data_IF_939410164297
#
_entry.id   IF_939410164297
#
_cell.length_a   1.000
_cell.length_b   1.000
_cell.length_c   1.000
_cell.angle_alpha   90.00
_cell.angle_beta   90.00
_cell.angle_gamma   90.00
#
_symmetry.space_group_name_H-M   'P 1'
#
loop_
_entity.id
_entity.type
_entity.pdbx_description
1 polymer ?
#
# COMPACT_ATOMS: atom_id res chain seq x y z
N UNK A 1 9.79 20.67 16.09
CA UNK A 1 9.33 18.84 16.11
C UNK A 1 8.96 18.57 14.91
N UNK A 2 9.45 17.48 14.71
CA UNK A 2 9.42 16.85 12.71
C UNK A 2 7.94 16.91 12.70
N UNK A 3 7.11 16.46 11.63
CA UNK A 3 5.96 16.46 11.71
C UNK A 3 6.12 15.39 10.80
N UNK A 4 5.48 13.99 11.78
CA UNK A 4 5.48 12.31 11.47
C UNK A 4 4.42 12.09 10.45
N UNK A 5 5.08 11.36 9.57
CA UNK A 5 4.72 10.64 8.53
C UNK A 5 4.38 9.33 8.83
N UNK A 6 3.19 8.44 8.90
CA UNK A 6 3.12 6.87 8.66
C UNK A 6 2.63 6.46 7.66
N UNK A 7 3.40 5.60 7.56
CA UNK A 7 3.21 4.36 5.83
C UNK A 7 2.42 2.93 6.61
N UNK A 8 1.02 2.71 6.38
CA UNK A 8 0.75 1.61 6.28
C UNK A 8 0.85 0.45 5.06
N UNK A 9 0.73 -0.59 5.45
CA UNK A 9 0.83 -1.28 4.05
C UNK A 9 1.33 -2.77 4.28
N UNK A 10 1.47 -3.76 3.21
CA UNK A 10 2.08 -4.77 3.60
C UNK A 10 3.33 -4.88 2.31
N UNK A 11 3.91 -6.34 2.51
CA UNK A 11 5.54 -6.59 1.63
C UNK A 11 5.80 -5.20 0.63
N UNK A 12 4.96 -4.73 0.53
CA UNK A 12 5.24 -3.59 -0.98
C UNK A 12 5.85 -2.40 -0.01
N UNK A 13 4.77 -2.14 1.04
CA UNK A 13 5.04 -1.11 1.61
C UNK A 13 6.78 -1.16 2.49
N UNK A 14 6.83 -2.50 2.67
CA UNK A 14 7.76 -3.27 3.59
C UNK A 14 9.25 -3.19 3.11
N UNK A 15 9.03 -2.88 1.59
CA UNK A 15 10.01 -2.76 0.88
C UNK A 15 10.68 -4.15 0.02
N UNK A 16 9.92 -5.12 0.21
CA UNK A 16 10.05 -6.99 -0.49
C UNK A 16 10.62 -6.55 -1.97
N UNK A 17 11.82 -7.52 -2.01
CA UNK A 17 12.49 -7.54 -3.32
C UNK A 17 13.34 -6.26 -3.97
N UNK A 18 13.85 -5.59 -3.05
CA UNK A 18 14.19 -4.32 -3.00
C UNK A 18 15.51 -4.43 -2.43
N UNK A 19 16.82 -4.99 -2.44
CA UNK A 19 18.06 -4.95 -1.93
C UNK A 19 19.25 -3.41 -2.22
N UNK A 20 18.36 -2.89 -2.98
CA UNK A 20 19.15 -2.22 -2.68
C UNK A 20 19.52 -0.95 -2.12
N UNK A 21 17.72 -0.52 -1.96
CA UNK A 21 17.59 0.85 -0.99
C UNK A 21 16.40 0.59 -0.25
N UNK A 22 15.61 -0.93 -0.04
CA UNK A 22 15.02 -1.07 0.96
C UNK A 22 13.56 -0.71 0.55
N UNK A 23 13.11 -0.81 -0.43
CA UNK A 23 11.27 -0.31 -1.07
C UNK A 23 11.51 1.11 -1.39
N UNK A 24 9.97 1.75 -1.93
CA UNK A 24 9.76 3.09 -1.80
C UNK A 24 9.24 3.77 -0.83
N UNK A 25 9.52 3.44 0.04
CA UNK A 25 8.80 4.14 1.33
C UNK A 25 10.24 4.49 2.18
N UNK A 26 11.32 3.67 1.77
CA UNK A 26 12.18 3.92 2.22
C UNK A 26 13.55 5.01 0.94
N UNK A 27 13.32 5.22 0.04
CA UNK A 27 13.80 5.96 -0.66
C UNK A 27 12.80 7.56 -0.47
N UNK A 28 11.43 7.38 -0.25
CA UNK A 28 11.21 8.48 0.39
C UNK A 28 11.12 9.34 1.58
N UNK A 29 11.71 8.76 2.61
CA UNK A 29 12.04 9.18 3.81
C UNK A 29 13.93 9.90 3.47
N UNK A 30 14.45 8.69 2.84
CA UNK A 30 15.76 9.09 2.60
C UNK A 30 15.48 10.94 1.48
N UNK A 31 14.77 10.93 0.59
CA UNK A 31 14.79 12.04 0.18
C UNK A 31 14.28 13.37 0.94
N UNK A 32 13.17 12.70 1.87
CA UNK A 32 12.68 14.05 2.88
C UNK A 32 13.10 14.32 3.37
N UNK A 33 14.05 13.14 4.43
CA UNK A 33 15.40 13.54 5.27
C UNK A 33 16.27 14.96 4.73
N UNK A 34 16.78 14.34 3.25
CA UNK A 34 17.72 15.37 2.58
C UNK A 34 17.51 16.41 2.06
N UNK A 35 15.91 16.85 1.99
CA UNK A 35 15.58 18.18 1.58
C UNK A 35 15.07 19.00 2.34
N UNK A 36 14.22 18.43 3.45
CA UNK A 36 13.42 19.12 4.61
C UNK A 36 13.83 19.09 6.00
N UNK A 37 15.44 18.91 5.44
CA UNK A 37 16.60 19.11 7.30
C UNK A 37 15.64 18.17 8.45
N UNK A 38 14.79 17.42 8.07
CA UNK A 38 13.98 16.75 9.45
C UNK A 38 13.18 17.31 9.82
N UNK A 39 12.50 18.15 8.72
CA UNK A 39 10.98 19.04 9.22
C UNK A 39 9.74 17.85 9.79
N UNK A 40 10.60 17.07 8.66
CA UNK A 40 9.48 15.54 8.67
C UNK A 40 10.09 14.30 8.77
N UNK A 41 9.44 12.92 9.42
CA UNK A 41 10.19 11.64 9.61
C UNK A 41 8.80 11.17 9.10
N UNK A 42 9.37 9.64 7.94
CA UNK A 42 8.33 8.76 7.73
C UNK A 42 8.65 7.66 8.60
N UNK A 43 7.52 7.20 9.13
CA UNK A 43 8.13 5.74 9.80
C UNK A 43 6.94 4.78 8.98
N UNK A 44 7.82 3.73 8.59
CA UNK A 44 7.08 2.67 7.65
C UNK A 44 6.77 1.81 8.51
N UNK A 45 5.42 1.05 8.22
CA UNK A 45 4.58 0.42 9.05
C UNK A 45 4.33 -1.11 7.85
N UNK A 46 4.62 -1.18 6.77
CA UNK A 46 4.95 -2.11 6.03
C UNK A 46 5.19 -3.77 6.89
N UNK A 47 3.87 -4.74 6.89
CA UNK A 47 4.27 -6.28 6.81
C UNK A 47 3.38 -7.04 6.44
N UNK A 48 4.83 -7.86 5.51
CA UNK A 48 4.62 -9.22 4.74
C UNK A 48 2.93 -9.72 5.03
N UNK A 49 2.51 -9.90 3.85
CA UNK A 49 1.30 -11.05 4.32
C UNK A 49 0.32 -10.05 4.57
N UNK A 50 0.45 -8.36 4.87
CA UNK A 50 -0.71 -8.10 5.87
C UNK A 50 -1.79 -7.93 5.10
N UNK A 51 -3.14 -7.32 5.24
CA UNK A 51 -4.42 -7.43 4.89
C UNK A 51 -4.84 -6.09 5.95
N UNK A 52 -6.60 -5.81 5.18
CA UNK A 52 -6.85 -4.41 5.54
C UNK A 52 -7.42 -5.28 7.06
N UNK A 53 -7.94 -6.62 7.15
CA UNK A 53 -8.05 -7.23 8.37
C UNK A 53 -7.13 -6.82 9.43
N UNK A 54 -5.83 -7.61 9.50
CA UNK A 54 -4.52 -7.63 9.82
C UNK A 54 -4.23 -5.95 10.40
N UNK A 55 -4.12 -5.11 9.34
CA UNK A 55 -3.20 -3.89 9.73
C UNK A 55 -4.64 -2.93 10.49
N UNK A 56 -6.09 -2.99 10.66
CA UNK A 56 -7.21 -2.60 11.49
C UNK A 56 -6.78 -3.16 12.94
N UNK A 57 -5.95 -4.67 13.46
CA UNK A 57 -5.87 -4.76 14.80
C UNK A 57 -4.34 -4.27 15.22
N UNK A 58 -3.78 -3.92 14.56
CA UNK A 58 -2.45 -3.29 14.41
C UNK A 58 -2.22 -1.06 15.04
N UNK A 59 -3.32 -1.10 14.03
CA UNK A 59 -3.19 0.60 13.78
C UNK A 59 -3.57 1.50 14.72
N UNK A 60 -4.49 1.11 16.00
CA UNK A 60 -4.54 1.78 16.86
C UNK A 60 -3.44 1.85 17.64
N UNK A 61 -2.63 0.86 18.40
CA UNK A 61 -1.56 1.10 19.35
C UNK A 61 -0.74 1.83 18.43
N UNK A 62 0.10 1.89 17.07
CA UNK A 62 0.91 1.85 16.16
C UNK A 62 0.58 4.14 16.10
N UNK A 63 -0.73 4.48 15.37
CA UNK A 63 -1.27 5.46 15.60
C UNK A 63 -1.00 6.44 17.24
N UNK A 64 -1.45 5.58 18.33
CA UNK A 64 -0.82 6.11 19.49
C UNK A 64 0.48 6.71 20.34
N UNK A 65 1.13 5.64 19.55
CA UNK A 65 2.74 5.37 19.83
C UNK A 65 3.68 6.54 19.13
N UNK A 66 2.76 6.92 17.97
CA UNK A 66 3.82 7.90 16.58
C UNK A 66 2.91 8.98 17.16
N UNK A 67 1.70 9.52 17.11
CA UNK A 67 0.90 11.04 17.38
C UNK A 67 0.98 11.31 15.78
N UNK A 68 0.87 10.80 14.74
CA UNK A 68 0.98 11.56 13.46
C UNK A 68 0.56 12.46 12.86
N UNK A 69 0.81 13.44 11.90
CA UNK A 69 0.49 14.40 11.52
C UNK A 69 0.10 14.18 10.01
N UNK A 70 -0.08 12.82 9.32
CA UNK A 70 -0.42 12.56 7.56
C UNK A 70 0.07 11.27 7.87
N UNK A 71 -1.13 10.45 7.56
CA UNK A 71 -0.51 9.22 7.20
C UNK A 71 -1.39 8.43 5.84
N UNK A 72 -0.25 7.46 5.34
CA UNK A 72 -0.93 7.00 4.24
C UNK A 72 -1.08 5.23 4.23
N UNK A 73 -1.63 4.82 3.63
CA UNK A 73 -2.74 3.71 3.76
C UNK A 73 -2.35 3.32 2.04
N UNK A 74 -1.11 2.13 1.98
CA UNK A 74 -1.06 1.24 0.70
C UNK A 74 -1.35 -0.33 1.36
N UNK A 75 -2.44 -0.66 0.90
CA UNK A 75 -2.93 -1.92 1.48
C UNK A 75 -4.39 -2.45 0.83
N UNK A 76 -4.32 -3.56 0.79
CA UNK A 76 -5.49 -4.30 -0.60
C UNK A 76 -4.97 -5.58 -1.40
N UNK A 77 -3.63 -5.56 -2.19
CA UNK A 77 -2.93 -6.68 -2.54
C UNK A 77 -3.49 -7.92 -1.94
N UNK A 78 -2.85 -8.74 -0.68
CA UNK A 78 -3.26 -9.58 -0.23
C UNK A 78 -4.84 -9.82 -0.03
N UNK A 79 -5.54 -8.99 0.29
CA UNK A 79 -6.90 -9.03 0.20
C UNK A 79 -7.79 -9.40 -1.02
N UNK A 80 -6.95 -9.16 -2.16
CA UNK A 80 -7.15 -9.56 -3.42
C UNK A 80 -6.77 -11.33 -3.95
N UNK A 81 -5.94 -11.64 -2.74
CA UNK A 81 -5.70 -12.91 -3.45
C UNK A 81 -6.50 -13.87 -3.53
N UNK A 82 -6.84 -14.76 -4.48
CA UNK A 82 -7.98 -15.90 -4.78
C UNK A 82 -7.24 -17.37 -4.82
N UNK A 83 -8.48 -18.04 -4.34
CA UNK A 83 -7.66 -19.48 -4.15
C UNK A 83 -8.31 -19.93 -4.98
N UNK A 84 -8.03 -20.45 -5.95
CA UNK A 84 -8.72 -21.28 -7.21
C UNK A 84 -9.15 -22.61 -6.33
N UNK A 85 -8.44 -23.03 -5.68
CA UNK A 85 -9.31 -24.67 -5.25
C UNK A 85 -10.54 -24.57 -4.48
N UNK A 86 -10.78 -23.20 -3.66
CA UNK A 86 -12.28 -23.00 -2.93
C UNK A 86 -13.28 -22.18 -3.96
N UNK A 87 -12.54 -21.22 -5.04
CA UNK A 87 -13.28 -20.57 -4.84
C UNK A 87 -13.46 -19.06 -4.74
N UNK A 88 -12.71 -18.83 -4.21
CA UNK A 88 -13.01 -17.56 -2.78
C UNK A 88 -11.59 -16.70 -2.79
N UNK A 89 -12.03 -15.42 -2.76
CA UNK A 89 -10.87 -14.42 -2.14
C UNK A 89 -10.52 -14.68 -1.05
N UNK A 90 -9.32 -14.43 -0.44
CA UNK A 90 -9.29 -14.37 0.80
C UNK A 90 -9.65 -13.33 1.70
N UNK A 91 -9.73 -12.30 1.66
CA UNK A 91 -11.03 -11.41 1.96
C UNK A 91 -12.24 -10.99 1.43
N UNK A 92 -13.25 -11.13 1.31
CA UNK A 92 -14.23 -10.76 0.79
C UNK A 92 -14.01 -9.46 0.54
N UNK A 93 -14.76 -9.05 -1.01
CA UNK A 93 -14.75 -7.70 -0.96
C UNK A 93 -15.69 -6.89 -0.35
N UNK A 94 -16.81 -7.12 0.30
CA UNK A 94 -17.93 -6.12 1.19
C UNK A 94 -17.24 -5.96 2.26
N UNK A 95 -16.51 -7.20 2.74
CA UNK A 95 -15.31 -7.19 4.31
C UNK A 95 -13.88 -6.01 3.71
N UNK A 96 -13.75 -6.28 2.71
CA UNK A 96 -13.07 -5.22 2.68
C UNK A 96 -13.38 -4.03 2.48
N UNK A 97 -14.15 -3.47 2.20
CA UNK A 97 -15.06 -2.44 2.17
C UNK A 97 -15.62 -1.60 3.71
N UNK A 98 -15.54 -2.72 4.67
CA UNK A 98 -15.90 -2.76 5.55
C UNK A 98 -14.90 -2.36 6.46
N UNK A 99 -13.69 -3.29 6.31
CA UNK A 99 -12.54 -2.40 6.74
C UNK A 99 -11.39 -1.47 6.48
N UNK A 100 -12.08 -0.92 5.03
CA UNK A 100 -11.47 0.58 5.21
C UNK A 100 -12.25 1.32 5.77
N UNK A 101 -12.99 1.12 5.95
CA UNK A 101 -14.24 2.00 6.88
C UNK A 101 -13.86 2.46 8.44
N UNK A 102 -13.72 0.93 8.94
CA UNK A 102 -13.06 1.22 9.98
C UNK A 102 -11.90 1.66 9.98
N UNK A 103 -10.65 1.33 9.33
CA UNK A 103 -9.56 1.56 9.08
C UNK A 103 -9.34 3.60 9.10
N UNK A 104 -9.97 3.88 8.62
CA UNK A 104 -10.61 5.33 8.08
C UNK A 104 -11.09 5.85 9.54
N UNK A 105 -12.03 5.32 10.29
CA UNK A 105 -12.74 5.96 11.57
C UNK A 105 -11.52 6.11 12.26
N UNK A 106 -10.51 4.26 12.63
CA UNK A 106 -9.59 5.02 13.80
C UNK A 106 -8.73 6.22 13.48
N UNK A 107 -8.00 5.95 12.27
CA UNK A 107 -7.33 7.33 11.52
C UNK A 107 -7.34 8.31 12.01
N UNK A 108 -8.27 8.98 11.80
CA UNK A 108 -9.35 10.36 11.72
C UNK A 108 -9.83 10.66 13.16
N UNK A 109 -9.26 9.86 14.00
CA UNK A 109 -9.16 10.34 15.48
C UNK A 109 -7.21 10.98 15.79
N UNK A 110 -6.95 10.25 15.15
CA UNK A 110 -5.37 11.17 15.27
C UNK A 110 -5.11 12.48 13.98
N UNK A 111 -5.43 12.23 13.16
CA UNK A 111 -5.16 13.19 12.00
C UNK A 111 -6.31 13.19 11.34
N UNK A 112 -6.56 14.25 10.34
CA UNK A 112 -7.73 14.34 9.31
C UNK A 112 -7.21 14.19 8.17
N UNK A 113 -5.54 14.28 7.83
CA UNK A 113 -5.06 14.30 6.76
C UNK A 113 -4.39 12.95 6.21
N UNK A 114 -5.00 11.90 5.26
CA UNK A 114 -5.41 10.42 5.19
C UNK A 114 -5.02 10.49 3.61
N UNK A 115 -4.06 9.87 3.29
CA UNK A 115 -4.03 8.96 2.19
C UNK A 115 -4.05 7.70 1.39
N UNK A 116 -4.56 7.55 0.26
CA UNK A 116 -4.14 5.84 -0.01
C UNK A 116 -3.60 5.68 -1.13
N UNK A 117 -2.89 5.15 -1.49
CA UNK A 117 -2.49 4.33 -2.72
C UNK A 117 -2.71 3.46 -3.26
N UNK A 118 -3.08 3.64 -4.09
CA UNK A 118 -3.93 2.07 -5.64
C UNK A 118 -3.17 1.13 -5.45
N UNK A 119 -3.53 -0.70 -5.89
CA UNK A 119 -2.72 -1.40 -5.79
C UNK A 119 -2.10 -1.47 -6.99
N UNK A 120 -0.95 -2.16 -7.08
CA UNK A 120 -0.28 -2.25 -8.74
C UNK A 120 -0.94 -3.37 -9.32
N UNK A 121 -0.54 -3.82 -10.35
CA UNK A 121 -0.75 -4.88 -11.30
C UNK A 121 -0.12 -6.13 -11.04
N UNK A 122 -0.27 -6.90 -11.63
CA UNK A 122 0.79 -7.95 -11.48
C UNK A 122 0.73 -9.07 -13.13
N UNK A 123 2.30 -9.90 -13.09
CA UNK A 123 2.74 -10.65 -14.10
C UNK A 123 1.83 -11.58 -13.67
N UNK A 124 0.47 -11.84 -14.38
CA UNK A 124 -0.28 -13.02 -14.51
C UNK A 124 0.42 -14.10 -14.81
N UNK A 125 1.33 -14.32 -15.50
CA UNK A 125 2.15 -15.66 -15.73
C UNK A 125 2.62 -16.50 -14.81
N UNK A 126 2.79 -15.37 -14.21
CA UNK A 126 4.01 -15.98 -12.63
C UNK A 126 3.45 -15.90 -11.62
N UNK A 127 1.96 -15.62 -11.34
CA UNK A 127 1.11 -15.41 -10.38
C UNK A 127 0.11 -16.24 -10.64
N UNK A 128 -0.74 -16.66 -11.55
CA UNK A 128 -2.08 -17.19 -11.98
C UNK A 128 -1.95 -18.53 -12.62
N UNK A 129 -1.73 -19.51 -11.79
CA UNK A 129 -1.72 -19.60 -10.35
C UNK A 129 -0.10 -19.41 -9.97
N UNK A 130 0.09 -18.94 -8.60
CA UNK A 130 0.97 -19.33 -8.11
C UNK A 130 2.17 -20.13 -8.63
N UNK A 131 3.36 -20.21 -8.71
CA UNK A 131 3.92 -21.19 -8.80
C UNK A 131 4.33 -21.89 -8.15
N UNK A 132 4.32 -23.24 -7.95
CA UNK A 132 4.91 -24.14 -6.04
C UNK A 132 3.15 -23.95 -5.28
N UNK A 133 2.56 -23.06 -5.59
CA UNK A 133 1.08 -23.33 -4.77
C UNK A 133 -0.03 -24.73 -4.63
N UNK A 134 0.45 -25.36 -3.50
CA UNK A 134 -0.41 -25.93 -3.22
C UNK A 134 -1.89 -25.70 -2.43
N UNK A 135 -2.13 -24.44 -2.18
CA UNK A 135 -3.27 -24.06 -1.90
C UNK A 135 -4.09 -23.36 -2.87
N UNK A 136 -3.99 -23.50 -4.28
CA UNK A 136 -4.26 -22.32 -5.24
C UNK A 136 -4.03 -21.22 -5.55
N UNK A 137 -3.27 -20.62 -4.81
CA UNK A 137 -3.23 -19.15 -4.56
C UNK A 137 -2.58 -18.32 -5.66
N UNK A 138 -3.58 -17.16 -5.97
CA UNK A 138 -3.31 -16.42 -7.12
C UNK A 138 -3.29 -15.37 -7.18
N UNK A 139 -3.55 -14.56 -7.94
CA UNK A 139 -3.57 -13.19 -8.11
C UNK A 139 -3.55 -12.66 -9.82
N UNK A 140 -4.55 -11.96 -9.95
CA UNK A 140 -5.38 -12.05 -11.43
C UNK A 140 -5.76 -10.67 -11.14
N UNK A 141 -5.35 -9.52 -12.61
CA UNK A 141 -5.71 -8.13 -12.36
C UNK A 141 -6.89 -7.84 -12.81
N UNK A 142 -7.88 -8.57 -13.42
CA UNK A 142 -9.20 -8.78 -13.33
C UNK A 142 -9.99 -7.67 -11.98
N UNK A 143 -9.89 -9.36 -11.04
CA UNK A 143 -9.72 -9.03 -9.42
C UNK A 143 -8.86 -7.90 -8.68
N UNK A 144 -7.72 -7.74 -8.76
CA UNK A 144 -7.02 -6.56 -8.48
C UNK A 144 -7.53 -5.36 -8.68
N UNK A 145 -8.30 -5.40 -10.02
CA UNK A 145 -8.64 -4.14 -10.38
C UNK A 145 -10.10 -3.93 -9.53
N UNK A 146 -11.04 -4.94 -9.37
CA UNK A 146 -12.27 -4.91 -8.31
C UNK A 146 -11.91 -4.27 -6.55
N UNK A 147 -10.94 -4.63 -6.18
CA UNK A 147 -10.48 -3.84 -5.04
C UNK A 147 -9.63 -2.75 -5.37
N UNK A 148 -8.79 -2.41 -5.81
CA UNK A 148 -8.25 -0.72 -6.51
C UNK A 148 -9.42 -0.06 -6.95
N UNK A 149 -10.62 -0.55 -7.47
CA UNK A 149 -11.59 0.36 -7.97
C UNK A 149 -12.56 0.88 -6.37
N UNK A 150 -12.16 -0.06 -5.62
CA UNK A 150 -13.22 -0.17 -4.37
C UNK A 150 -12.25 0.83 -3.04
N UNK A 151 -10.91 1.17 -3.27
CA UNK A 151 -10.59 2.01 -2.53
C UNK A 151 -10.30 3.14 -3.62
N UNK A 152 -10.47 2.91 -4.44
CA UNK A 152 -10.99 4.45 -5.68
C UNK A 152 -11.75 5.16 -5.32
N UNK A 153 -13.22 4.29 -5.52
CA UNK A 153 -14.54 4.74 -4.99
C UNK A 153 -14.32 5.32 -3.43
N UNK A 154 -14.23 4.60 -2.50
CA UNK A 154 -14.09 5.08 -0.86
C UNK A 154 -13.62 6.29 -0.78
N UNK A 155 -11.99 6.02 -1.46
CA UNK A 155 -11.78 7.61 -1.10
C UNK A 155 -12.20 8.95 -2.14
N UNK A 156 -12.99 8.52 -3.00
CA UNK A 156 -13.65 10.06 -4.02
C UNK A 156 -14.91 10.40 -3.06
N UNK A 157 -15.61 9.25 -2.21
CA UNK A 157 -17.04 9.18 -1.37
C UNK A 157 -15.95 10.06 0.39
N UNK A 158 -15.14 9.72 0.70
CA UNK A 158 -14.70 10.05 1.96
C UNK A 158 -13.85 11.70 1.71
N UNK A 159 -13.62 12.58 0.48
CA UNK A 159 -13.02 13.57 0.05
C UNK A 159 -11.36 13.24 0.49
N UNK A 160 -11.05 11.87 -0.52
CA UNK A 160 -9.76 12.08 0.25
C UNK A 160 -8.80 11.65 -1.03
N UNK A 161 -7.13 11.59 -0.67
CA UNK A 161 -6.29 11.60 -1.82
C UNK A 161 -6.47 10.17 -2.10
N UNK A 162 -6.05 10.11 -3.37
CA UNK A 162 -5.91 8.29 -4.08
C UNK A 162 -4.68 8.97 -4.85
N UNK A 163 -3.73 7.80 -5.16
CA UNK A 163 -2.43 8.04 -5.49
C UNK A 163 -2.74 6.46 -6.83
N UNK A 164 -2.85 7.15 -7.86
CA UNK A 164 -3.21 5.78 -8.97
C UNK A 164 -1.80 4.73 -9.18
N UNK A 165 -1.99 3.93 -9.35
CA UNK A 165 -0.71 2.84 -9.44
C UNK A 165 -0.85 1.82 -10.06
N UNK A 166 -1.98 1.09 -10.51
CA UNK A 166 -2.54 0.33 -11.29
C UNK A 166 -1.50 0.12 -12.63
N UNK A 167 -1.19 1.16 -13.20
CA UNK A 167 -0.77 0.90 -14.90
C UNK A 167 0.84 1.66 -14.35
N UNK A 168 1.22 1.89 -13.24
CA UNK A 168 2.67 2.36 -13.00
C UNK A 168 3.89 1.27 -13.55
N UNK A 169 3.69 0.09 -13.14
CA UNK A 169 4.90 -0.79 -13.36
C UNK A 169 4.49 -2.07 -14.23
N UNK A 170 5.55 -1.84 -15.34
CA UNK A 170 5.46 -3.04 -16.08
C UNK A 170 5.86 -4.73 -15.73
N UNK A 171 5.32 -5.60 -16.25
CA UNK A 171 5.96 -7.20 -16.05
C UNK A 171 7.90 -7.22 -15.33
N UNK A 172 8.74 -6.78 -16.03
CA UNK A 172 9.94 -6.24 -15.53
C UNK A 172 10.28 -5.93 -14.49
N UNK A 173 9.39 -5.03 -13.74
CA UNK A 173 9.50 -4.02 -12.84
C UNK A 173 8.90 -5.42 -12.09
N UNK A 174 8.44 -6.14 -11.85
CA UNK A 174 7.96 -7.13 -10.58
C UNK A 174 8.90 -8.56 -10.63
N UNK A 175 9.91 -8.50 -9.49
CA UNK A 175 10.27 -9.64 -9.81
C UNK A 175 10.14 -10.81 -9.42
N UNK A 176 8.93 -11.63 -8.61
CA UNK A 176 8.04 -12.51 -8.44
C UNK A 176 6.68 -12.45 -9.18
N UNK A 177 6.45 -11.16 -9.77
CA UNK A 177 5.61 -10.98 -10.65
C UNK A 177 4.16 -10.25 -9.73
N UNK A 178 5.04 -10.73 -8.67
CA UNK A 178 3.47 -9.72 -7.23
C UNK A 178 4.31 -8.38 -7.06
N UNK A 179 5.73 -8.69 -6.53
CA UNK A 179 6.10 -7.11 -5.98
C UNK A 179 7.42 -6.75 -6.55
N UNK A 180 7.65 -5.31 -6.77
CA UNK A 180 8.28 -4.54 -7.13
C UNK A 180 10.04 -5.02 -6.61
N UNK A 181 10.68 -5.01 -8.07
CA UNK A 181 12.31 -4.88 -7.84
C UNK A 181 12.61 -3.44 -7.66
N UNK A 182 13.85 -3.00 -7.58
CA UNK A 182 14.58 -1.64 -7.07
C UNK A 182 14.28 -0.89 -7.86
N UNK A 183 14.02 -1.61 -9.59
CA UNK A 183 13.25 -0.15 -10.16
C UNK A 183 11.71 0.06 -10.36
N UNK A 184 11.25 -0.87 -10.34
CA UNK A 184 9.57 -0.47 -9.62
C UNK A 184 9.05 0.03 -8.27
N UNK A 185 10.25 -0.63 -7.50
CA UNK A 185 9.74 0.74 -6.01
C UNK A 185 10.92 2.37 -6.49
N UNK A 186 11.75 2.43 -7.37
CA UNK A 186 11.95 3.67 -7.82
C UNK A 186 10.70 4.27 -8.55
N UNK A 187 9.87 3.71 -9.20
CA UNK A 187 8.53 4.46 -9.84
C UNK A 187 7.49 4.62 -8.91
N UNK A 188 7.56 3.78 -7.99
CA UNK A 188 6.23 3.92 -6.90
C UNK A 188 6.39 5.04 -6.35
N UNK A 189 8.15 5.20 -6.04
CA UNK A 189 8.48 6.42 -4.80
C UNK A 189 8.35 7.88 -5.54
N UNK A 190 8.87 7.76 -7.17
CA UNK A 190 8.58 8.75 -7.90
C UNK A 190 7.11 9.40 -7.37
N UNK A 191 6.31 8.59 -8.32
CA UNK A 191 4.89 8.78 -8.32
C UNK A 191 4.46 9.34 -6.68
N UNK A 192 4.89 8.80 -5.88
CA UNK A 192 4.06 9.02 -4.58
C UNK A 192 4.85 10.67 -4.35
N UNK A 193 6.24 10.70 -4.27
CA UNK A 193 7.04 11.86 -4.45
C UNK A 193 6.39 13.62 -4.97
N UNK A 194 6.26 13.21 -6.05
CA UNK A 194 5.61 14.13 -6.82
C UNK A 194 3.81 14.68 -6.83
N UNK A 195 3.17 13.74 -6.44
CA UNK A 195 2.27 14.04 -5.24
C UNK A 195 2.39 14.90 -4.12
N UNK A 196 2.94 14.23 -3.17
CA UNK A 196 3.30 15.13 -1.89
C UNK A 196 3.75 16.27 -1.84
N UNK A 197 4.66 16.80 -2.83
CA UNK A 197 5.47 17.79 -3.55
C UNK A 197 4.18 18.83 -4.19
N UNK A 198 3.83 18.32 -5.42
CA UNK A 198 2.63 18.90 -6.06
C UNK A 198 1.39 19.83 -5.62
N UNK A 199 1.39 18.66 -4.89
CA UNK A 199 -0.22 18.97 -3.40
C UNK A 199 0.31 19.66 -1.95
N UNK A 200 1.40 20.05 -1.85
CA UNK A 200 1.97 20.78 -0.81
C UNK A 200 2.10 20.25 0.63
N UNK A 201 1.63 18.76 0.65
CA UNK A 201 1.83 17.81 1.55
C UNK A 201 3.56 18.14 2.54
N UNK A 202 3.96 18.06 1.48
CA UNK A 202 5.36 18.14 2.19
C UNK A 202 6.03 19.54 2.28
#
# INVERSE_FOLDING_TARGET
MSKRICVFGDSITWGAFDDERGGWTTRLKIYIESIYSRKYSIYNFGVDGDTTKLLFQRLNKKLQSICPKIVIIAEGINDSLFYQNIQENYIDINDFKNNLTKILTVIKKFTPKVIFIGLTKVEEFKVNPFLGSETGKCYDNENIKKYDLAIKNFCKENNLPFIEMFDLLKDEDLEDGLHPNAQGHEKMFQRVKDFLVENKII
#
